data_IF_331484170227
#
_entry.id   IF_331484170227
#
_cell.length_a   1.000
_cell.length_b   1.000
_cell.length_c   1.000
_cell.angle_alpha   90.00
_cell.angle_beta   90.00
_cell.angle_gamma   90.00
#
_symmetry.space_group_name_H-M   'P 1'
#
loop_
_entity.id
_entity.type
_entity.pdbx_description
1 polymer ?
#
# COMPACT_ATOMS: atom_id res chain seq x y z
N UNK A 1 -4.08 47.41 8.14
CA UNK A 1 -4.03 46.51 7.36
C UNK A 1 -3.07 46.14 6.68
N UNK A 2 -2.14 46.88 6.17
CA UNK A 2 -1.35 46.82 4.84
C UNK A 2 -0.48 45.52 5.90
N UNK A 3 0.29 45.91 7.21
CA UNK A 3 1.08 45.05 7.91
C UNK A 3 0.76 43.77 7.72
N UNK A 4 -0.53 43.62 8.05
CA UNK A 4 -0.84 41.77 8.38
C UNK A 4 -1.29 41.08 7.22
N UNK A 5 -1.15 42.05 6.13
CA UNK A 5 -0.92 41.33 4.41
C UNK A 5 0.38 40.71 4.36
N UNK A 6 1.07 42.17 4.52
CA UNK A 6 2.71 41.47 4.59
C UNK A 6 3.24 40.19 4.95
N UNK A 7 2.94 40.19 6.32
CA UNK A 7 3.08 39.32 7.41
C UNK A 7 2.51 37.82 6.83
N UNK A 8 1.33 38.14 6.35
CA UNK A 8 0.47 36.60 5.83
C UNK A 8 1.20 36.59 4.43
N UNK A 9 1.60 37.67 3.53
CA UNK A 9 2.81 37.48 1.94
C UNK A 9 3.82 36.38 2.25
N UNK A 10 4.26 36.57 3.84
CA UNK A 10 5.58 36.47 4.08
C UNK A 10 5.69 34.61 4.81
N UNK A 11 4.67 34.33 5.21
CA UNK A 11 4.28 33.33 5.77
C UNK A 11 4.04 31.89 4.87
N UNK A 12 2.49 32.61 3.74
CA UNK A 12 2.61 31.99 2.58
C UNK A 12 3.81 31.47 1.93
N UNK A 13 4.15 32.40 1.24
CA UNK A 13 5.91 32.28 1.13
C UNK A 13 6.81 31.16 1.42
N UNK A 14 7.43 31.29 2.37
CA UNK A 14 8.02 30.44 3.59
C UNK A 14 7.34 28.93 3.53
N UNK A 15 6.03 28.71 3.80
CA UNK A 15 5.25 27.44 3.44
C UNK A 15 5.18 26.96 2.32
N UNK A 16 5.50 27.94 0.59
CA UNK A 16 5.92 27.44 -0.42
C UNK A 16 7.02 26.95 -0.61
N UNK A 17 7.93 27.54 -0.04
CA UNK A 17 9.34 26.95 0.01
C UNK A 17 9.85 25.93 0.11
N UNK A 18 8.91 25.91 1.25
CA UNK A 18 9.55 24.70 2.65
C UNK A 18 8.76 23.23 1.95
N UNK A 19 7.60 23.34 1.31
CA UNK A 19 7.21 22.15 0.74
C UNK A 19 7.68 21.99 -0.76
N UNK A 20 8.22 22.70 -1.45
CA UNK A 20 8.93 22.79 -3.01
C UNK A 20 10.31 21.99 -2.11
N UNK A 21 10.60 22.74 -1.28
CA UNK A 21 12.35 22.05 -1.02
C UNK A 21 11.78 20.61 -0.47
N UNK A 22 10.71 20.23 0.31
CA UNK A 22 10.55 19.17 0.65
C UNK A 22 10.00 18.31 -0.26
N UNK A 23 9.62 18.28 -1.77
CA UNK A 23 9.09 17.63 -2.63
C UNK A 23 10.56 17.75 -3.54
N UNK A 24 11.33 18.30 -3.65
CA UNK A 24 12.56 18.31 -4.25
C UNK A 24 13.39 17.27 -3.49
N UNK A 25 13.33 17.28 -2.12
CA UNK A 25 13.95 16.30 -0.98
C UNK A 25 13.69 14.89 -1.94
N UNK A 26 12.41 14.85 -1.87
CA UNK A 26 11.95 13.40 -2.10
C UNK A 26 12.16 13.20 -3.31
N UNK A 27 11.84 14.10 -4.28
CA UNK A 27 12.39 13.60 -6.10
C UNK A 27 13.98 12.91 -6.07
N UNK A 28 15.02 14.33 -5.31
CA UNK A 28 16.53 13.73 -5.78
C UNK A 28 16.76 12.25 -4.35
N UNK A 29 15.54 11.93 -4.17
CA UNK A 29 15.79 11.09 -3.35
C UNK A 29 15.32 9.74 -4.21
N UNK A 30 14.27 9.97 -4.84
CA UNK A 30 13.59 9.01 -5.99
C UNK A 30 14.90 8.95 -6.94
N UNK A 31 15.22 10.18 -7.46
CA UNK A 31 16.38 10.04 -8.37
C UNK A 31 17.61 8.65 -8.41
N UNK A 32 18.03 8.83 -7.18
CA UNK A 32 19.00 8.14 -6.63
C UNK A 32 18.60 6.59 -6.37
N UNK A 33 17.64 6.05 -6.24
CA UNK A 33 16.72 4.54 -6.30
C UNK A 33 16.81 4.56 -7.82
N UNK A 34 16.16 5.59 -8.24
CA UNK A 34 15.77 5.08 -10.07
C UNK A 34 17.64 4.94 -10.74
N UNK A 35 18.64 5.59 -10.46
CA UNK A 35 20.00 5.23 -11.08
C UNK A 35 20.05 4.15 -10.59
N UNK A 36 20.19 3.65 -9.39
CA UNK A 36 20.74 2.30 -8.95
C UNK A 36 20.32 1.37 -9.25
N UNK A 37 18.34 1.69 -9.34
CA UNK A 37 17.95 0.02 -9.93
C UNK A 37 18.00 0.47 -11.67
N UNK A 38 18.39 1.38 -12.26
CA UNK A 38 18.68 1.18 -13.62
C UNK A 38 20.58 0.55 -14.07
N UNK A 39 21.11 0.86 -12.72
CA UNK A 39 22.76 0.20 -12.56
C UNK A 39 22.44 -1.75 -12.55
N UNK A 40 21.20 -1.62 -11.59
CA UNK A 40 21.30 -3.40 -11.29
C UNK A 40 20.25 -4.10 -12.94
N UNK A 41 19.41 -3.16 -13.58
CA UNK A 41 18.83 -3.47 -14.77
C UNK A 41 19.84 -3.65 -15.66
N UNK A 42 20.70 -3.29 -15.90
CA UNK A 42 21.80 -2.92 -16.54
C UNK A 42 22.51 -3.97 -16.20
N UNK A 43 23.41 -4.21 -15.41
CA UNK A 43 24.33 -5.41 -14.66
C UNK A 43 23.71 -6.84 -15.18
N UNK A 44 22.15 -7.05 -15.11
CA UNK A 44 21.59 -8.27 -15.22
C UNK A 44 21.40 -7.72 -16.54
N UNK A 45 21.36 -6.98 -17.38
CA UNK A 45 21.28 -7.12 -18.68
C UNK A 45 22.56 -7.88 -19.58
N UNK A 46 23.59 -7.26 -19.10
CA UNK A 46 24.85 -7.39 -19.42
C UNK A 46 25.55 -8.80 -18.83
N UNK A 47 25.39 -9.47 -18.00
CA UNK A 47 25.49 -10.59 -17.18
C UNK A 47 25.04 -11.75 -18.09
N UNK A 48 25.65 -12.30 -18.48
CA UNK A 48 24.82 -13.64 -18.95
C UNK A 48 24.54 -15.06 -18.06
N UNK A 49 23.43 -15.26 -18.27
CA UNK A 49 23.18 -16.22 -17.02
C UNK A 49 23.72 -17.00 -17.03
N UNK A 50 24.41 -17.81 -15.71
CA UNK A 50 25.58 -18.64 -15.31
C UNK A 50 24.02 -19.26 -14.19
N UNK A 51 23.10 -19.51 -14.06
CA UNK A 51 22.53 -20.73 -13.60
C UNK A 51 22.92 -21.83 -12.96
N UNK A 52 23.01 -22.45 -11.70
CA UNK A 52 21.64 -22.27 -11.04
C UNK A 52 21.73 -22.25 -9.72
N UNK A 53 20.54 -21.82 -8.95
CA UNK A 53 19.86 -22.47 -8.00
C UNK A 53 19.84 -22.79 -6.28
N UNK A 54 19.76 -22.44 -5.64
CA UNK A 54 19.61 -23.24 -4.24
C UNK A 54 20.54 -21.87 -3.51
N UNK A 55 19.72 -21.35 -2.45
CA UNK A 55 19.57 -20.67 -1.27
C UNK A 55 18.78 -20.46 -0.33
N UNK A 56 17.63 -21.20 -0.17
CA UNK A 56 16.23 -21.28 0.69
C UNK A 56 16.53 -21.23 2.22
N UNK A 57 17.17 -20.65 2.56
CA UNK A 57 17.34 -21.63 4.16
C UNK A 57 16.66 -20.30 4.79
N UNK A 58 15.89 -19.74 5.77
CA UNK A 58 15.22 -19.23 7.01
C UNK A 58 14.20 -19.55 7.50
N UNK A 59 14.46 -20.10 8.60
CA UNK A 59 13.39 -21.03 9.23
C UNK A 59 12.30 -20.00 10.00
N UNK A 60 10.91 -20.35 9.49
CA UNK A 60 9.79 -19.64 9.96
C UNK A 60 9.49 -20.11 11.79
N UNK A 61 9.91 -19.99 12.49
CA UNK A 61 9.65 -20.59 14.21
C UNK A 61 7.92 -19.46 14.43
N UNK A 62 6.94 -20.73 14.27
CA UNK A 62 5.32 -20.19 14.38
C UNK A 62 5.22 -21.14 15.85
N UNK A 63 4.47 -20.87 16.29
CA UNK A 63 3.34 -21.41 17.18
C UNK A 63 3.52 -20.05 18.56
N UNK A 64 2.64 -19.52 18.86
CA UNK A 64 1.18 -20.21 19.29
C UNK A 64 0.84 -18.89 20.42
N UNK A 65 -0.45 -19.51 21.22
CA UNK A 65 -2.09 -18.66 20.69
C UNK A 65 -2.45 -17.85 22.06
N UNK A 66 -3.15 -16.38 21.39
CA UNK A 66 -4.72 -16.51 22.17
C UNK A 66 -4.86 -15.62 23.60
N UNK A 67 -5.63 -14.63 23.54
CA UNK A 67 -6.19 -14.13 24.77
C UNK A 67 -6.84 -12.80 24.40
N UNK A 68 -8.67 -12.93 23.85
CA UNK A 68 -9.31 -11.55 24.76
C UNK A 68 -9.70 -11.81 25.64
N UNK A 69 -9.68 -10.80 26.32
CA UNK A 69 -11.37 -10.68 27.05
C UNK A 69 -11.85 -9.38 27.05
N UNK A 70 -13.11 -8.60 26.66
CA UNK A 70 -13.48 -7.35 26.95
C UNK A 70 -14.38 -6.93 28.19
N UNK A 71 -15.05 -6.06 28.98
CA UNK A 71 -14.95 -4.54 28.50
C UNK A 71 -15.09 -3.79 29.50
N UNK A 72 -15.30 -2.13 29.35
CA UNK A 72 -16.03 -0.80 29.90
C UNK A 72 -15.01 0.22 30.00
N UNK A 73 -16.26 1.44 30.62
CA UNK A 73 -16.19 2.91 29.37
C UNK A 73 -15.79 3.72 30.20
N UNK A 74 -15.35 4.75 29.34
CA UNK A 74 -15.40 6.41 29.73
C UNK A 74 -15.77 7.16 28.32
N UNK A 75 -16.52 7.76 27.76
CA UNK A 75 -16.48 8.64 27.18
C UNK A 75 -15.98 10.13 27.32
N UNK A 76 -15.53 11.14 26.50
CA UNK A 76 -16.25 11.56 25.02
C UNK A 76 -15.56 12.06 23.88
N UNK A 77 -16.03 12.85 22.72
CA UNK A 77 -15.64 13.79 21.78
C UNK A 77 -14.53 13.56 20.94
N UNK A 78 -14.63 13.62 19.82
CA UNK A 78 -14.63 14.84 18.44
C UNK A 78 -14.31 14.05 17.39
N UNK A 79 -15.09 15.01 16.46
CA UNK A 79 -15.80 15.08 15.47
C UNK A 79 -14.64 14.45 14.30
N UNK A 80 -14.78 13.06 13.69
CA UNK A 80 -14.80 12.95 13.06
C UNK A 80 -15.76 11.87 12.06
N UNK A 81 -15.63 12.49 10.64
CA UNK A 81 -16.78 12.28 9.52
C UNK A 81 -17.00 10.74 9.70
N UNK A 82 -18.47 10.77 10.08
CA UNK A 82 -18.61 9.28 10.06
C UNK A 82 -18.99 8.54 8.75
N UNK A 83 -17.48 8.31 8.41
CA UNK A 83 -17.85 6.89 7.37
C UNK A 83 -18.17 5.72 8.78
N UNK A 84 -19.59 5.55 8.12
CA UNK A 84 -20.10 4.56 8.81
C UNK A 84 -19.15 3.33 8.58
N UNK A 85 -18.05 2.77 9.09
CA UNK A 85 -17.45 1.44 9.11
C UNK A 85 -19.11 0.57 8.49
N UNK A 86 -19.21 0.87 7.45
CA UNK A 86 -20.00 -0.33 6.44
C UNK A 86 -19.24 -1.73 6.50
N UNK A 87 -19.81 -2.37 7.26
CA UNK A 87 -19.14 -4.03 7.37
C UNK A 87 -19.42 -4.34 6.31
N UNK A 88 -19.09 -4.15 5.37
CA UNK A 88 -18.87 -5.13 3.79
C UNK A 88 -18.41 -6.98 4.54
N UNK A 89 -20.06 -7.70 4.19
CA UNK A 89 -19.41 -9.10 4.35
C UNK A 89 -19.07 -9.23 2.80
N UNK A 90 -17.98 -9.92 2.21
CA UNK A 90 -17.09 -10.02 1.30
C UNK A 90 -18.10 -11.03 0.20
N UNK A 91 -19.20 -11.60 1.32
CA UNK A 91 -19.61 -13.15 0.62
C UNK A 91 -18.68 -14.38 0.48
N UNK A 92 -18.81 -15.53 0.04
CA UNK A 92 -18.67 -16.96 -0.62
C UNK A 92 -18.40 -16.73 -1.69
N UNK A 93 -17.15 -17.05 -1.80
CA UNK A 93 -15.87 -16.77 -3.25
C UNK A 93 -15.72 -18.30 -3.07
N UNK A 94 -16.37 -19.35 -4.72
CA UNK A 94 -15.73 -20.49 -4.89
C UNK A 94 -14.28 -20.11 -5.71
N UNK A 95 -13.44 -21.35 -4.91
CA UNK A 95 -11.90 -21.19 -4.73
C UNK A 95 -11.98 -22.46 -5.62
N UNK A 96 -11.84 -22.90 -7.34
CA UNK A 96 -11.92 -23.81 -7.62
C UNK A 96 -9.60 -24.32 -8.25
N UNK A 97 -8.89 -24.86 -7.76
CA UNK A 97 -8.11 -24.93 -7.60
C UNK A 97 -6.48 -23.92 -7.62
N UNK A 98 -7.40 -23.19 -7.05
CA UNK A 98 -6.74 -21.76 -6.55
C UNK A 98 -6.25 -21.19 -5.06
N UNK A 99 -4.98 -21.21 -4.52
CA UNK A 99 -4.76 -20.90 -3.48
C UNK A 99 -5.34 -19.65 -2.78
N UNK A 100 -5.55 -19.12 -1.82
CA UNK A 100 -6.47 -18.49 -0.66
C UNK A 100 -5.56 -17.08 -1.68
N UNK A 101 -4.17 -16.99 -1.09
CA UNK A 101 -2.88 -15.85 -1.57
C UNK A 101 -3.23 -15.74 -3.08
N UNK A 102 -3.13 -16.55 -3.94
CA UNK A 102 -2.98 -16.46 -5.27
C UNK A 102 -4.72 -15.54 -5.81
N UNK A 103 -5.65 -16.14 -5.46
CA UNK A 103 -7.16 -15.87 -5.21
C UNK A 103 -7.27 -14.07 -4.91
N UNK A 104 -6.96 -13.84 -3.53
CA UNK A 104 -6.52 -12.31 -3.13
C UNK A 104 -5.85 -11.30 -3.90
N UNK A 105 -4.87 -12.06 -4.92
CA UNK A 105 -4.04 -11.26 -5.08
C UNK A 105 -4.91 -11.06 -6.90
N UNK A 106 -5.53 -12.19 -7.45
CA UNK A 106 -6.30 -11.81 -8.55
C UNK A 106 -7.68 -10.94 -8.15
N UNK A 107 -8.28 -10.70 -6.95
CA UNK A 107 -9.20 -9.69 -6.87
C UNK A 107 -8.49 -8.22 -6.49
N UNK A 108 -7.10 -8.00 -5.94
CA UNK A 108 -6.66 -6.91 -6.12
C UNK A 108 -6.74 -6.27 -7.36
N UNK A 109 -5.73 -6.93 -8.13
CA UNK A 109 -5.70 -6.59 -9.62
C UNK A 109 -6.93 -6.64 -10.64
N UNK A 110 -7.79 -6.97 -10.21
CA UNK A 110 -9.19 -6.75 -11.36
C UNK A 110 -9.41 -5.16 -10.83
N UNK A 111 -9.38 -5.27 -9.27
CA UNK A 111 -9.96 -3.91 -8.59
C UNK A 111 -9.41 -2.51 -8.56
N UNK A 112 -7.83 -2.87 -9.31
CA UNK A 112 -7.34 -1.72 -9.46
C UNK A 112 -7.47 -1.32 -11.02
N UNK A 113 -7.55 -2.63 -11.89
CA UNK A 113 -8.13 -2.34 -13.29
C UNK A 113 -9.64 -1.94 -13.90
N UNK A 114 -10.48 -1.85 -12.96
CA UNK A 114 -11.40 -1.76 -13.03
C UNK A 114 -12.00 -0.02 -12.02
N UNK A 115 -11.05 0.07 -10.97
CA UNK A 115 -11.16 1.27 -10.60
C UNK A 115 -12.16 1.29 -9.26
N UNK A 116 -12.47 -0.06 -9.50
CA UNK A 116 -13.71 -0.11 -8.41
C UNK A 116 -12.80 -0.85 -6.71
N UNK A 117 -13.57 -0.16 -5.74
CA UNK A 117 -12.82 -0.31 -4.37
C UNK A 117 -13.19 -2.03 -4.09
N UNK A 118 -12.43 -2.82 -3.71
CA UNK A 118 -12.47 -4.32 -3.58
C UNK A 118 -13.61 -4.68 -2.31
N UNK A 119 -14.10 -3.65 -1.98
CA UNK A 119 -15.51 -3.75 -0.73
C UNK A 119 -16.75 -3.60 -1.87
N UNK A 120 -16.62 -3.04 -3.10
CA UNK A 120 -17.82 -3.04 -3.84
C UNK A 120 -17.95 -4.28 -5.22
N UNK A 121 -16.84 -4.89 -5.57
CA UNK A 121 -16.60 -5.84 -6.31
C UNK A 121 -16.19 -7.06 -5.56
N UNK A 122 -17.30 -8.14 -6.51
CA UNK A 122 -17.54 -9.30 -5.91
C UNK A 122 -17.07 -9.91 -6.68
N UNK A 123 -16.74 -11.14 -6.27
CA UNK A 123 -16.40 -12.23 -6.65
C UNK A 123 -17.18 -13.69 -6.88
N UNK A 124 -18.21 -14.09 -7.46
CA UNK A 124 -18.42 -14.98 -8.16
C UNK A 124 -17.86 -16.49 -8.04
N UNK A 125 -16.54 -16.87 -8.59
CA UNK A 125 -15.51 -18.07 -8.72
C UNK A 125 -14.84 -17.51 -9.30
N UNK A 126 -13.46 -18.40 -8.73
CA UNK A 126 -12.32 -17.80 -9.47
C UNK A 126 -11.79 -19.49 -9.91
N UNK A 127 -11.12 -19.72 -11.20
CA UNK A 127 -10.85 -20.67 -11.80
C UNK A 127 -9.86 -20.58 -12.91
N UNK A 128 -8.90 -21.49 -12.15
CA UNK A 128 -7.65 -21.63 -13.72
C UNK A 128 -8.49 -22.17 -14.88
N UNK A 129 -8.21 -21.20 -16.22
CA UNK A 129 -8.00 -21.63 -17.27
C UNK A 129 -7.42 -23.07 -18.17
N UNK A 130 -8.27 -23.98 -17.59
CA UNK A 130 -7.32 -25.24 -18.71
C UNK A 130 -7.96 -25.70 -19.99
#
# INVERSE_FOLDING_TARGET
MRVVFIIGAIAVFALLFFVSGILLAHCASSDKKYRELKAMLEEIKNKPPIAPVVSIQAPIRQKGPVRMPAPGPAAPAALQTARVPVKYTAGEVKLHSVPDKVAAMLMAITADELGIPISELRFISIREVQ
#
